data_IF_602340738595
#
_entry.id   IF_602340738595
#
_cell.length_a   1.000
_cell.length_b   1.000
_cell.length_c   1.000
_cell.angle_alpha   90.00
_cell.angle_beta   90.00
_cell.angle_gamma   90.00
#
_symmetry.space_group_name_H-M   'P 1'
#
loop_
_entity.id
_entity.type
_entity.pdbx_description
1 polymer ?
#
# COMPACT_ATOMS: atom_id res chain seq x y z
N UNK A 1 0.26 9.87 -5.76
CA UNK A 1 -0.09 8.44 -4.77
C UNK A 1 -1.75 7.84 -4.47
N UNK A 2 -2.51 8.76 -5.08
CA UNK A 2 -3.80 9.45 -3.71
C UNK A 2 -4.61 7.88 -4.24
N UNK A 3 -5.02 8.07 -5.02
CA UNK A 3 -5.89 6.43 -5.40
C UNK A 3 -5.27 5.09 -5.02
N UNK A 4 -3.64 4.61 -5.33
CA UNK A 4 -2.92 3.50 -5.38
C UNK A 4 -2.11 2.94 -4.33
N UNK A 5 -2.44 3.86 -2.54
CA UNK A 5 -1.72 3.65 -2.21
C UNK A 5 -2.33 2.39 -1.24
N UNK A 6 -2.32 1.23 -2.03
CA UNK A 6 -2.79 -0.49 -1.36
C UNK A 6 -2.22 -1.10 -1.90
N UNK A 7 -2.14 -2.48 -1.07
CA UNK A 7 -1.89 -3.87 -1.53
C UNK A 7 -2.71 -3.97 -3.01
N UNK A 8 -2.24 -4.77 -3.65
CA UNK A 8 -3.09 -5.92 -5.02
C UNK A 8 -2.54 -7.18 -4.38
N UNK A 9 -3.80 -8.06 -3.66
CA UNK A 9 -3.71 -9.61 -3.01
C UNK A 9 -4.72 -10.27 -4.38
N UNK A 10 -3.70 -10.94 -4.93
CA UNK A 10 -4.47 -12.41 -6.18
C UNK A 10 -4.81 -13.28 -5.20
N UNK A 11 -5.92 -13.90 -5.49
CA UNK A 11 -5.98 -15.45 -4.96
C UNK A 11 -6.37 -16.03 -6.30
N UNK A 12 -5.88 -17.18 -6.27
CA UNK A 12 -5.27 -18.09 -7.41
C UNK A 12 -6.63 -19.21 -7.37
N UNK A 13 -7.61 -19.13 -6.31
CA UNK A 13 -8.55 -20.40 -6.27
C UNK A 13 -9.75 -20.12 -7.59
N UNK A 14 -9.93 -18.74 -6.67
CA UNK A 14 -11.20 -18.23 -7.73
C UNK A 14 -10.98 -17.07 -8.55
N UNK A 15 -9.46 -16.73 -9.21
CA UNK A 15 -8.90 -15.70 -10.12
C UNK A 15 -9.71 -14.38 -9.56
N UNK A 16 -9.73 -14.03 -7.94
CA UNK A 16 -9.78 -12.91 -7.57
C UNK A 16 -8.97 -11.78 -7.36
N UNK A 17 -9.30 -10.55 -7.37
CA UNK A 17 -8.26 -9.50 -7.05
C UNK A 17 -8.89 -8.85 -5.56
N UNK A 18 -8.30 -8.71 -4.61
CA UNK A 18 -8.49 -7.45 -3.43
C UNK A 18 -7.59 -6.77 -3.51
N UNK A 19 -7.73 -5.62 -2.68
CA UNK A 19 -7.42 -4.13 -2.71
C UNK A 19 -7.34 -3.88 -0.88
N UNK A 20 -5.55 -4.22 -0.17
CA UNK A 20 -5.53 -3.97 1.36
C UNK A 20 -4.63 -2.13 1.31
N UNK A 21 -5.57 -1.32 1.95
CA UNK A 21 -4.68 -0.23 2.20
C UNK A 21 -3.34 -0.51 2.78
N UNK A 22 -1.77 0.34 2.92
CA UNK A 22 -0.71 0.24 2.96
C UNK A 22 -0.88 0.96 4.61
N UNK A 23 -0.26 -0.01 5.35
CA UNK A 23 -0.20 0.19 7.05
C UNK A 23 1.10 2.01 6.67
N UNK A 24 0.35 2.83 7.10
CA UNK A 24 0.79 3.54 7.43
C UNK A 24 1.36 4.38 8.46
N UNK A 25 1.24 3.75 9.61
CA UNK A 25 1.36 4.23 10.96
C UNK A 25 2.58 3.52 12.32
N UNK A 26 3.66 3.84 11.69
CA UNK A 26 4.32 3.10 13.16
C UNK A 26 4.26 3.41 14.50
N UNK A 27 4.48 2.53 15.11
CA UNK A 27 4.74 2.58 16.38
C UNK A 27 5.35 3.70 17.51
N UNK A 28 6.65 3.54 16.75
CA UNK A 28 7.47 4.76 17.17
C UNK A 28 8.07 5.81 16.94
N UNK A 29 7.74 5.96 15.46
CA UNK A 29 8.62 7.10 14.73
C UNK A 29 7.11 7.68 14.12
N UNK A 30 7.70 8.95 13.50
CA UNK A 30 6.60 9.96 12.70
C UNK A 30 6.56 9.31 11.48
N UNK A 31 5.15 9.21 10.98
CA UNK A 31 5.27 8.40 9.75
C UNK A 31 5.86 9.36 8.43
N UNK A 32 7.07 8.65 7.60
CA UNK A 32 7.27 9.46 6.31
C UNK A 32 5.99 9.67 4.97
N UNK A 33 5.85 11.16 5.15
CA UNK A 33 5.11 11.24 3.98
C UNK A 33 5.23 10.80 2.60
N UNK A 34 4.90 10.14 1.67
CA UNK A 34 5.38 10.23 0.06
C UNK A 34 5.66 10.92 -0.68
N UNK A 35 7.09 10.97 -1.00
CA UNK A 35 8.00 11.87 -1.64
C UNK A 35 8.18 11.36 -3.34
N UNK A 36 8.54 11.98 -4.41
CA UNK A 36 8.81 11.79 -5.71
C UNK A 36 10.39 10.89 -5.23
N UNK A 37 10.55 9.69 -5.39
CA UNK A 37 11.28 8.64 -5.89
C UNK A 37 12.22 9.23 -7.14
N UNK A 38 13.39 9.80 -6.95
CA UNK A 38 14.96 10.42 -7.95
C UNK A 38 15.97 9.13 -7.40
N UNK A 39 16.33 9.22 -8.51
CA UNK A 39 17.61 8.26 -8.50
C UNK A 39 19.16 8.91 -8.03
#
# INVERSE_FOLDING_TARGET
DDEWMKHTLWYSSDNRLEYKPVRFKPLTVDPIPPAPRTF
#
